data_IF_751163988654
#
_entry.id   IF_751163988654
#
_cell.length_a   1.000
_cell.length_b   1.000
_cell.length_c   1.000
_cell.angle_alpha   90.00
_cell.angle_beta   90.00
_cell.angle_gamma   90.00
#
_symmetry.space_group_name_H-M   'P 1'
#
loop_
_entity.id
_entity.type
_entity.pdbx_description
1 polymer ?
#
# COMPACT_ATOMS: atom_id res chain seq x y z
N UNK A 1 -48.03 -9.81 -6.22
CA UNK A 1 -46.65 -9.89 -6.01
C UNK A 1 -45.85 -9.71 -4.79
N UNK A 2 -44.42 -10.91 -4.75
CA UNK A 2 -43.82 -10.51 -3.72
C UNK A 2 -42.64 -10.52 -4.01
N UNK A 3 -41.62 -9.40 -4.23
CA UNK A 3 -40.19 -9.60 -4.78
C UNK A 3 -39.29 -9.16 -3.79
N UNK A 4 -37.65 -10.16 -3.71
CA UNK A 4 -36.75 -10.25 -3.07
C UNK A 4 -35.90 -9.93 -3.32
N UNK A 5 -34.87 -9.35 -2.66
CA UNK A 5 -33.27 -9.21 -3.53
C UNK A 5 -32.91 -10.29 -3.93
N UNK A 6 -32.97 -10.38 -5.22
CA UNK A 6 -31.77 -11.21 -6.35
C UNK A 6 -32.75 -11.74 -6.79
N UNK A 7 -34.18 -11.72 -7.17
CA UNK A 7 -35.19 -11.54 -7.80
C UNK A 7 -35.16 -10.72 -9.34
N UNK A 8 -35.68 -11.40 -10.37
CA UNK A 8 -36.04 -10.59 -11.77
C UNK A 8 -37.58 -10.66 -11.98
N UNK A 9 -38.24 -9.16 -11.34
CA UNK A 9 -39.91 -9.04 -11.88
C UNK A 9 -39.68 -9.48 -13.64
N UNK A 10 -40.85 -10.47 -13.25
CA UNK A 10 -40.95 -11.33 -14.05
C UNK A 10 -42.16 -10.51 -15.56
N UNK A 11 -43.35 -9.76 -14.59
CA UNK A 11 -44.32 -8.71 -15.24
C UNK A 11 -44.27 -7.16 -14.73
N UNK A 12 -45.26 -6.57 -15.45
CA UNK A 12 -44.92 -5.12 -15.16
C UNK A 12 -46.18 -5.09 -14.42
N UNK A 13 -46.29 -4.40 -12.74
CA UNK A 13 -47.06 -3.44 -12.25
C UNK A 13 -48.72 -3.03 -12.74
N UNK A 14 -49.37 -3.84 -12.92
CA UNK A 14 -50.65 -2.61 -13.13
C UNK A 14 -51.02 -1.89 -12.86
N UNK A 15 -51.67 -0.80 -13.40
CA UNK A 15 -52.16 0.47 -12.41
C UNK A 15 -53.05 0.16 -11.49
N UNK A 16 -53.15 0.49 -10.37
CA UNK A 16 -53.97 0.20 -9.37
C UNK A 16 -54.03 -0.90 -8.75
N UNK A 17 -52.50 -1.31 -8.88
CA UNK A 17 -51.65 -2.60 -7.51
C UNK A 17 -50.63 -2.02 -6.90
N UNK A 18 -50.39 -2.49 -6.30
CA UNK A 18 -48.86 -2.36 -5.42
C UNK A 18 -48.56 -4.35 -5.31
N UNK A 19 -47.34 -3.86 -5.00
CA UNK A 19 -46.11 -5.05 -4.88
C UNK A 19 -45.74 -4.93 -3.31
N UNK A 20 -45.67 -5.95 -2.89
CA UNK A 20 -44.44 -6.17 -1.59
C UNK A 20 -43.75 -6.43 -2.14
N UNK A 21 -42.60 -5.79 -1.70
CA UNK A 21 -41.02 -5.51 -2.02
C UNK A 21 -40.35 -5.16 -1.17
N UNK A 22 -39.41 -6.14 -0.92
CA UNK A 22 -38.04 -6.11 0.50
C UNK A 22 -36.95 -5.35 0.20
N UNK A 23 -36.00 -4.44 0.46
CA UNK A 23 -35.11 -4.10 0.24
C UNK A 23 -33.65 -4.85 -0.46
N UNK A 24 -33.56 -4.01 -1.42
CA UNK A 24 -32.30 -4.52 -2.48
C UNK A 24 -32.88 -5.49 -3.36
N UNK A 25 -34.29 -5.61 -3.63
CA UNK A 25 -34.99 -6.18 -4.70
C UNK A 25 -35.38 -5.19 -5.67
N UNK A 26 -35.57 -5.39 -6.81
CA UNK A 26 -35.22 -4.49 -8.39
C UNK A 26 -37.31 -4.29 -8.12
N UNK A 27 -37.35 -2.59 -8.85
CA UNK A 27 -38.54 -2.20 -8.53
C UNK A 27 -39.06 -2.81 -9.68
N UNK A 28 -40.66 -3.42 -10.32
CA UNK A 28 -40.93 -4.13 -10.89
C UNK A 28 -41.29 -2.71 -12.21
N UNK A 29 -41.49 -3.05 -13.60
CA UNK A 29 -41.51 -1.90 -14.38
C UNK A 29 -43.39 -1.56 -13.69
N UNK A 30 -43.68 -0.46 -13.83
CA UNK A 30 -44.92 0.41 -14.01
C UNK A 30 -45.20 1.01 -12.68
N UNK A 31 -43.90 0.74 -11.80
CA UNK A 31 -43.89 1.07 -10.18
C UNK A 31 -42.49 2.36 -10.27
N UNK A 32 -42.97 3.85 -9.82
CA UNK A 32 -42.16 4.81 -9.68
C UNK A 32 -41.56 5.39 -8.14
N UNK A 33 -42.28 4.51 -6.91
CA UNK A 33 -41.83 4.82 -5.24
C UNK A 33 -42.42 3.90 -4.93
N UNK A 34 -41.47 3.76 -3.66
CA UNK A 34 -41.89 2.63 -2.43
C UNK A 34 -42.18 3.29 -1.05
N UNK A 35 -43.57 2.54 -0.52
CA UNK A 35 -44.08 3.03 0.95
C UNK A 35 -43.63 2.63 1.83
N UNK A 36 -42.53 2.38 3.10
CA UNK A 36 -42.42 1.62 3.90
C UNK A 36 -43.65 0.56 4.49
N UNK A 37 -43.43 -0.50 4.82
CA UNK A 37 -44.71 -1.11 5.48
C UNK A 37 -45.44 -0.50 6.34
N UNK A 38 -44.71 -0.09 7.65
CA UNK A 38 -45.29 0.42 8.49
C UNK A 38 -45.98 1.81 8.73
N UNK A 39 -46.57 1.82 7.25
CA UNK A 39 -47.23 3.02 6.56
C UNK A 39 -48.96 2.67 5.74
N UNK A 40 -48.99 1.12 6.05
CA UNK A 40 -49.93 0.47 5.20
C UNK A 40 -50.39 -0.28 6.13
N UNK A 41 -51.31 -1.01 6.15
CA UNK A 41 -52.42 -2.00 6.95
C UNK A 41 -51.50 -3.29 6.31
N UNK A 42 -50.73 -4.10 5.73
CA UNK A 42 -50.12 -5.13 5.24
C UNK A 42 -50.96 -5.83 4.82
N UNK A 43 -52.12 -5.17 4.28
CA UNK A 43 -53.09 -6.46 3.68
C UNK A 43 -52.21 -7.18 2.66
N UNK A 44 -53.12 -8.35 2.31
CA UNK A 44 -52.50 -9.56 0.88
C UNK A 44 -53.00 -9.34 0.24
N UNK A 45 -54.69 -9.05 -0.33
CA UNK A 45 -55.17 -9.15 -1.14
C UNK A 45 -55.63 -7.49 -1.39
N UNK A 46 -55.49 -6.83 -0.80
CA UNK A 46 -55.48 -5.35 -0.76
C UNK A 46 -55.28 -4.75 0.23
N UNK A 47 -54.35 -3.31 -0.05
CA UNK A 47 -53.46 -2.62 0.94
C UNK A 47 -54.08 -1.55 1.44
N UNK A 48 -53.78 -0.83 2.63
CA UNK A 48 -54.72 0.51 2.26
C UNK A 48 -53.45 1.24 2.72
N UNK A 49 -53.12 2.23 2.33
CA UNK A 49 -51.62 3.39 1.61
C UNK A 49 -52.24 4.14 2.99
N UNK A 50 -51.36 4.69 4.18
CA UNK A 50 -51.61 5.75 5.18
C UNK A 50 -51.07 6.82 5.00
N UNK A 51 -49.83 6.67 4.33
CA UNK A 51 -49.05 8.25 3.70
C UNK A 51 -49.51 7.97 2.11
N UNK A 52 -49.13 9.30 1.62
CA UNK A 52 -49.12 10.06 0.20
C UNK A 52 -47.38 9.76 -0.75
N UNK A 53 -47.17 9.10 -1.69
CA UNK A 53 -46.01 9.27 -1.91
C UNK A 53 -45.84 10.43 -3.06
N UNK A 54 -44.32 10.37 -3.19
CA UNK A 54 -43.76 10.94 -4.40
C UNK A 54 -43.03 10.17 -5.52
N UNK A 55 -43.13 10.50 -7.11
CA UNK A 55 -42.50 10.00 -7.62
C UNK A 55 -40.89 9.68 -7.18
N UNK A 56 -40.38 8.74 -7.61
CA UNK A 56 -39.07 8.29 -6.93
C UNK A 56 -38.86 7.96 -5.23
N UNK A 57 -39.44 8.09 -4.49
CA UNK A 57 -39.90 7.88 -3.27
C UNK A 57 -39.27 6.27 -2.86
N UNK A 58 -38.37 6.31 -2.08
CA UNK A 58 -37.14 5.42 -1.90
C UNK A 58 -36.95 4.43 -2.69
N UNK A 59 -36.60 4.88 -3.76
CA UNK A 59 -36.11 4.24 -4.92
C UNK A 59 -34.65 4.63 -5.57
N UNK A 60 -33.49 3.72 -5.55
CA UNK A 60 -32.49 4.11 -5.73
C UNK A 60 -32.30 3.74 -7.26
N UNK A 61 -32.14 4.72 -8.02
CA UNK A 61 -32.02 5.30 -9.36
C UNK A 61 -30.61 3.92 -10.12
N UNK A 62 -30.33 3.86 -11.17
CA UNK A 62 -29.41 3.41 -11.88
C UNK A 62 -28.63 4.34 -11.81
N UNK A 63 -26.86 3.86 -11.25
CA UNK A 63 -25.90 5.25 -10.92
C UNK A 63 -26.11 6.07 -9.96
N UNK A 64 -27.24 5.90 -9.07
CA UNK A 64 -27.27 6.65 -7.70
C UNK A 64 -26.24 6.82 -6.93
N UNK A 65 -25.61 5.89 -6.50
CA UNK A 65 -24.79 5.59 -5.51
C UNK A 65 -23.29 6.10 -6.48
N UNK A 66 -23.26 5.70 -7.76
CA UNK A 66 -21.95 5.57 -8.75
C UNK A 66 -22.17 5.45 -9.99
N UNK A 67 -21.96 7.05 -10.44
CA UNK A 67 -22.19 7.21 -11.58
C UNK A 67 -21.56 6.04 -12.92
N UNK A 68 -21.96 5.95 -13.94
CA UNK A 68 -21.01 5.76 -15.07
C UNK A 68 -19.94 5.97 -14.95
N UNK A 69 -18.64 6.40 -15.72
CA UNK A 69 -17.79 6.67 -15.70
C UNK A 69 -16.91 7.41 -14.33
N UNK A 70 -17.74 7.34 -13.36
CA UNK A 70 -17.52 7.84 -11.93
C UNK A 70 -15.87 7.36 -11.38
N UNK A 71 -14.65 7.91 -11.18
CA UNK A 71 -13.85 7.60 -10.78
C UNK A 71 -13.58 7.49 -9.12
N UNK A 72 -13.49 5.84 -9.11
CA UNK A 72 -13.42 5.57 -7.62
C UNK A 72 -11.97 5.63 -6.83
N UNK A 73 -11.11 4.81 -7.87
CA UNK A 73 -9.71 5.82 -6.56
C UNK A 73 -8.54 6.55 -8.18
N UNK A 74 -8.11 7.39 -7.82
CA UNK A 74 -7.45 8.09 -9.09
C UNK A 74 -6.42 7.19 -8.93
N UNK A 75 -5.29 7.51 -10.05
CA UNK A 75 -3.74 7.23 -9.86
C UNK A 75 -2.89 7.74 -8.82
N UNK A 76 -2.12 6.36 -8.29
CA UNK A 76 -1.56 6.54 -6.91
C UNK A 76 -2.18 6.68 -5.69
N UNK A 77 -3.28 6.36 -5.60
CA UNK A 77 -4.39 6.45 -4.72
C UNK A 77 -3.86 5.05 -3.78
N UNK A 78 -3.51 5.11 -2.09
CA UNK A 78 -3.38 4.06 -1.53
C UNK A 78 -5.04 3.15 -1.56
N UNK A 79 -5.14 1.94 -2.26
CA UNK A 79 -6.24 1.24 -2.05
C UNK A 79 -6.44 0.51 -0.33
N UNK A 80 -7.81 1.29 -0.07
CA UNK A 80 -8.57 0.86 1.31
C UNK A 80 -8.94 -0.77 1.61
N UNK A 81 -9.31 -1.00 2.41
CA UNK A 81 -10.59 -1.81 2.50
C UNK A 81 -12.11 -1.49 1.65
N UNK A 82 -12.12 -0.21 1.99
CA UNK A 82 -13.57 0.50 1.39
C UNK A 82 -13.61 0.73 0.59
N UNK A 83 -12.28 1.10 -0.40
CA UNK A 83 -12.13 1.32 -2.16
C UNK A 83 -12.31 -0.49 -2.22
N UNK A 84 -11.36 -1.24 -1.94
CA UNK A 84 -11.86 -2.96 -2.42
C UNK A 84 -12.73 -3.21 -2.16
N UNK A 85 -14.07 -2.87 -1.37
CA UNK A 85 -15.59 -2.98 -1.32
C UNK A 85 -16.54 -2.37 -2.40
N UNK A 86 -16.05 -1.10 -2.19
CA UNK A 86 -16.48 -0.43 -3.52
C UNK A 86 -15.85 -1.30 -5.08
N UNK A 87 -14.99 -1.23 -5.24
CA UNK A 87 -14.59 -1.66 -6.37
C UNK A 87 -15.13 -3.04 -6.84
N UNK A 88 -15.17 -4.18 -5.63
CA UNK A 88 -16.11 -5.28 -5.65
C UNK A 88 -17.26 -5.24 -6.08
N UNK A 89 -18.33 -4.35 -5.12
CA UNK A 89 -19.18 -4.02 -5.27
C UNK A 89 -20.19 -3.83 -7.08
N UNK A 90 -19.01 -2.93 -7.76
CA UNK A 90 -19.29 -2.56 -8.89
C UNK A 90 -18.83 -3.77 -9.92
N UNK A 91 -18.22 -5.09 -9.44
CA UNK A 91 -17.82 -6.20 -10.56
C UNK A 91 -16.79 -6.53 -10.33
N UNK A 92 -15.67 -5.10 -10.32
CA UNK A 92 -14.58 -5.69 -10.56
C UNK A 92 -13.54 -6.73 -9.80
N UNK A 93 -13.12 -7.49 -10.01
CA UNK A 93 -12.51 -8.73 -9.93
C UNK A 93 -10.80 -8.35 -9.30
N UNK A 94 -10.54 -7.56 -10.71
CA UNK A 94 -8.90 -7.61 -10.80
C UNK A 94 -9.00 -5.91 -11.32
N UNK A 95 -8.00 -4.94 -10.40
CA UNK A 95 -7.36 -3.44 -10.89
C UNK A 95 -6.32 -3.78 -10.83
N UNK A 96 -5.63 -2.49 -11.95
CA UNK A 96 -4.12 -2.87 -12.08
C UNK A 96 -3.76 -1.19 -11.18
N UNK A 97 -2.38 -1.74 -10.06
CA UNK A 97 -1.94 -1.60 -9.47
C UNK A 97 -0.11 -1.22 -9.40
N UNK A 98 0.57 -0.38 -9.06
CA UNK A 98 1.75 -0.01 -8.87
C UNK A 98 2.59 -1.82 -8.35
N UNK A 99 3.60 -1.76 -9.02
CA UNK A 99 4.04 -3.28 -8.20
C UNK A 99 4.88 -2.82 -7.11
N UNK A 100 4.67 -3.61 -5.86
CA UNK A 100 5.41 -3.48 -4.80
C UNK A 100 6.74 -3.51 -4.93
N UNK A 101 8.11 -2.49 -4.43
CA UNK A 101 9.74 -2.20 -4.86
C UNK A 101 10.28 -2.98 -3.67
N UNK A 102 11.30 -3.46 -4.50
CA UNK A 102 11.78 -4.31 -3.59
C UNK A 102 13.46 -3.42 -2.94
N UNK A 103 13.76 -3.18 -1.79
CA UNK A 103 14.45 -2.32 -1.25
C UNK A 103 15.95 -3.78 -0.67
N UNK A 104 16.74 -3.66 -1.44
CA UNK A 104 18.21 -4.29 -0.75
C UNK A 104 18.83 -3.51 0.79
N UNK A 105 18.97 -4.31 1.64
CA UNK A 105 19.69 -3.60 2.57
C UNK A 105 20.72 -4.41 2.69
N UNK A 106 22.22 -3.69 2.41
CA UNK A 106 23.24 -4.21 2.87
C UNK A 106 24.36 -3.02 4.22
N UNK A 107 24.04 -4.17 5.19
CA UNK A 107 25.02 -3.70 6.74
C UNK A 107 26.46 -3.91 6.25
N UNK A 108 27.43 -3.37 6.13
CA UNK A 108 28.67 -2.97 6.17
C UNK A 108 29.39 -2.89 7.76
N UNK A 109 30.24 -4.10 7.97
CA UNK A 109 30.96 -4.47 9.19
C UNK A 109 32.05 -5.44 9.46
N UNK A 110 33.16 -5.26 8.99
CA UNK A 110 34.09 -6.55 9.86
C UNK A 110 33.55 -6.94 11.21
N UNK A 111 32.78 -6.12 11.74
CA UNK A 111 32.66 -6.34 13.37
C UNK A 111 31.11 -6.67 13.45
N UNK A 112 30.26 -6.87 12.58
CA UNK A 112 29.86 -7.13 12.47
C UNK A 112 28.89 -9.08 12.30
N UNK A 113 27.97 -8.96 13.20
CA UNK A 113 27.65 -11.27 13.42
C UNK A 113 26.22 -10.91 13.01
N UNK A 114 25.61 -11.61 12.13
CA UNK A 114 24.10 -12.18 11.98
C UNK A 114 23.63 -12.33 13.05
N UNK A 115 22.34 -12.14 13.57
CA UNK A 115 21.52 -12.36 14.93
C UNK A 115 21.47 -13.98 14.82
N UNK A 116 22.17 -14.49 16.06
CA UNK A 116 22.05 -16.47 16.31
C UNK A 116 23.28 -16.67 16.08
N UNK A 117 24.41 -16.12 15.80
CA UNK A 117 25.87 -16.37 15.49
C UNK A 117 26.59 -16.44 16.89
N UNK A 118 27.24 -17.44 17.40
CA UNK A 118 28.00 -16.92 18.65
C UNK A 118 28.37 -15.97 18.68
N UNK A 119 28.10 -15.27 20.10
CA UNK A 119 29.35 -14.36 20.04
C UNK A 119 30.66 -14.38 20.41
N UNK A 120 31.37 -12.92 19.68
CA UNK A 120 33.13 -13.32 19.87
C UNK A 120 33.55 -11.96 20.54
N UNK A 121 34.47 -11.80 21.12
CA UNK A 121 35.46 -10.42 21.53
C UNK A 121 35.62 -9.93 20.19
N UNK A 122 35.17 -8.65 20.36
CA UNK A 122 35.20 -7.39 19.27
C UNK A 122 33.97 -7.13 17.76
N UNK A 123 32.90 -8.39 18.40
CA UNK A 123 31.89 -8.05 17.78
C UNK A 123 30.63 -8.12 18.24
N UNK A 124 29.49 -7.38 17.09
CA UNK A 124 28.05 -7.44 17.50
C UNK A 124 26.91 -7.50 17.00
N UNK A 125 26.17 -7.91 16.86
CA UNK A 125 25.02 -8.28 16.11
C UNK A 125 24.37 -6.81 15.23
N UNK A 126 24.35 -7.25 14.09
CA UNK A 126 23.14 -6.35 12.72
C UNK A 126 21.98 -5.82 13.24
N UNK A 127 21.93 -5.18 14.34
CA UNK A 127 20.79 -4.54 14.80
C UNK A 127 20.21 -3.68 13.49
N UNK A 128 20.89 -2.26 12.71
CA UNK A 128 20.70 -1.81 11.47
C UNK A 128 19.97 -2.89 10.37
N UNK A 129 20.37 -3.87 9.75
CA UNK A 129 19.86 -4.05 8.54
C UNK A 129 18.69 -4.72 9.63
N UNK A 130 18.18 -5.27 10.41
CA UNK A 130 17.11 -5.80 11.25
C UNK A 130 15.71 -4.66 11.46
N UNK A 131 16.02 -3.78 11.81
CA UNK A 131 15.34 -2.10 12.45
C UNK A 131 15.18 -1.43 10.94
N UNK A 132 15.96 -1.34 9.92
CA UNK A 132 15.69 -1.04 8.43
C UNK A 132 14.42 -1.94 7.78
N UNK A 133 15.16 -3.72 7.65
CA UNK A 133 14.15 -4.18 7.25
C UNK A 133 12.50 -4.08 7.47
N UNK A 134 12.36 -4.23 8.83
CA UNK A 134 11.34 -3.95 9.54
C UNK A 134 10.77 -2.58 9.40
N UNK A 135 11.13 -1.77 9.28
CA UNK A 135 10.51 -0.20 9.40
C UNK A 135 10.30 -0.48 7.22
N UNK A 136 10.77 -0.90 6.60
CA UNK A 136 10.30 -0.39 5.12
C UNK A 136 9.32 -1.69 5.36
N UNK A 137 9.83 -2.92 5.88
CA UNK A 137 8.36 -3.67 5.44
C UNK A 137 6.82 -3.25 5.93
N UNK A 138 7.16 -2.12 7.15
CA UNK A 138 6.09 -1.62 7.63
C UNK A 138 5.18 -0.39 6.30
N UNK A 139 6.57 0.07 5.47
CA UNK A 139 6.09 1.25 4.43
C UNK A 139 5.35 0.04 3.24
N UNK A 140 5.71 -0.84 3.38
CA UNK A 140 4.68 -1.75 2.34
C UNK A 140 5.64 -2.04 1.30
N UNK A 141 7.38 -1.91 1.73
CA UNK A 141 8.50 -2.36 0.34
C UNK A 141 8.81 -3.95 0.59
N UNK A 142 8.98 -4.68 -0.28
CA UNK A 142 9.74 -6.17 -0.39
C UNK A 142 11.25 -5.82 0.29
N UNK A 143 11.83 -6.81 1.05
CA UNK A 143 12.98 -6.07 1.57
C UNK A 143 14.06 -7.66 1.49
N UNK A 144 15.26 -7.38 0.99
CA UNK A 144 16.26 -8.71 0.62
C UNK A 144 17.45 -7.83 1.48
N UNK A 145 17.71 -8.93 2.42
CA UNK A 145 18.77 -8.28 3.38
C UNK A 145 20.65 -9.02 3.32
N UNK A 146 21.15 -8.16 3.32
CA UNK A 146 22.82 -8.82 3.23
C UNK A 146 23.53 -8.18 4.50
N UNK A 147 24.74 -8.64 4.62
CA UNK A 147 25.74 -8.43 5.41
C UNK A 147 26.94 -8.89 4.93
N UNK A 148 27.91 -7.87 5.17
CA UNK A 148 29.51 -8.21 4.74
C UNK A 148 30.58 -7.50 5.53
N UNK A 149 31.82 -7.81 5.23
CA UNK A 149 32.99 -6.88 6.04
C UNK A 149 33.09 -5.69 5.19
N UNK A 150 34.11 -4.85 5.77
CA UNK A 150 34.17 -3.40 4.89
C UNK A 150 35.40 -3.67 3.78
N UNK A 151 35.64 -4.95 3.40
CA UNK A 151 35.97 -5.53 2.21
C UNK A 151 35.46 -4.41 0.92
N UNK A 152 36.35 -3.45 0.31
CA UNK A 152 36.17 -2.76 -0.66
C UNK A 152 35.44 -3.89 -2.04
N UNK A 153 35.52 -5.24 -2.48
CA UNK A 153 35.58 -5.93 -3.10
C UNK A 153 34.17 -6.86 -3.06
N UNK A 154 33.80 -7.17 -2.03
CA UNK A 154 33.40 -7.73 -1.24
C UNK A 154 31.69 -6.78 -1.00
N UNK A 155 32.29 -5.44 -0.88
CA UNK A 155 30.79 -4.48 -1.05
C UNK A 155 30.60 -4.42 -2.17
N UNK A 156 31.68 -4.49 -3.47
CA UNK A 156 31.23 -3.99 -4.52
C UNK A 156 30.53 -5.10 -5.07
N UNK A 157 31.01 -6.30 -4.72
CA UNK A 157 30.00 -7.53 -5.70
C UNK A 157 28.30 -7.48 -4.39
N UNK A 158 28.40 -7.57 -3.41
CA UNK A 158 27.63 -7.46 -2.45
C UNK A 158 26.27 -6.34 -3.38
N UNK A 159 26.89 -5.23 -3.23
CA UNK A 159 25.90 -4.02 -4.07
C UNK A 159 25.54 -4.31 -5.17
N UNK A 160 26.80 -5.00 -6.34
CA UNK A 160 26.12 -5.21 -7.74
C UNK A 160 24.83 -6.52 -7.65
N UNK A 161 25.29 -7.27 -7.05
CA UNK A 161 23.65 -8.01 -6.79
C UNK A 161 22.32 -8.10 -6.21
N UNK A 162 22.85 -6.99 -5.38
CA UNK A 162 21.32 -6.28 -4.76
C UNK A 162 20.95 -5.01 -6.08
N UNK A 163 21.65 -4.92 -6.68
CA UNK A 163 21.10 -3.81 -7.36
C UNK A 163 20.50 -4.52 -8.66
N UNK A 164 21.02 -5.53 -9.05
CA UNK A 164 19.95 -6.74 -10.24
C UNK A 164 18.75 -6.78 -9.52
N UNK A 165 18.94 -7.15 -7.85
CA UNK A 165 17.58 -8.11 -7.70
C UNK A 165 16.38 -6.86 -7.06
N UNK A 166 16.81 -5.58 -6.43
CA UNK A 166 16.38 -4.74 -6.51
C UNK A 166 15.94 -3.35 -7.14
N UNK A 167 15.13 -2.55 -6.54
CA UNK A 167 14.89 -1.13 -7.11
C UNK A 167 15.84 0.24 -6.43
N UNK A 168 15.97 -0.09 -5.30
CA UNK A 168 17.21 0.38 -4.90
C UNK A 168 17.65 -0.20 -3.51
N UNK A 169 18.71 0.44 -3.04
CA UNK A 169 19.62 -0.31 -2.23
C UNK A 169 19.96 1.04 -0.82
N UNK A 170 19.72 0.67 0.58
CA UNK A 170 20.33 1.41 1.52
C UNK A 170 21.35 0.43 2.44
N UNK A 171 22.10 0.99 2.09
CA UNK A 171 23.61 0.69 3.10
C UNK A 171 23.93 0.88 4.54
N UNK A 172 23.93 0.26 5.52
CA UNK A 172 24.28 1.32 6.79
C UNK A 172 26.08 0.59 7.29
N UNK A 173 26.74 1.47 7.46
CA UNK A 173 28.37 1.54 8.04
C UNK A 173 28.87 1.96 6.43
N UNK A 174 30.47 2.39 6.64
CA UNK A 174 31.29 2.78 5.83
C UNK A 174 31.36 4.10 5.20
N UNK A 175 30.03 4.97 5.75
CA UNK A 175 29.85 6.05 5.44
C UNK A 175 30.49 7.80 6.07
N UNK A 176 31.34 7.03 7.19
CA UNK A 176 31.92 7.80 7.62
C UNK A 176 32.98 8.69 7.20
N UNK A 177 33.87 9.62 8.23
CA UNK A 177 35.21 10.23 7.89
C UNK A 177 36.26 9.23 8.50
N UNK A 178 35.90 8.21 8.65
CA UNK A 178 37.23 6.84 8.62
C UNK A 178 37.76 6.43 7.85
N UNK A 179 39.26 5.69 8.06
CA UNK A 179 40.30 5.05 7.57
C UNK A 179 39.37 3.83 6.57
N UNK A 180 37.99 3.40 6.81
CA UNK A 180 37.97 2.32 6.47
C UNK A 180 36.29 2.49 5.94
N UNK A 181 35.87 3.45 5.62
CA UNK A 181 35.10 4.10 5.13
C UNK A 181 34.61 4.06 3.23
N UNK A 182 34.95 2.74 2.90
CA UNK A 182 34.99 2.37 1.47
C UNK A 182 34.18 2.92 0.64
N UNK A 183 32.65 2.62 1.01
CA UNK A 183 31.16 3.32 -0.06
C UNK A 183 31.59 4.27 -0.85
N UNK A 184 31.91 5.27 -0.68
CA UNK A 184 32.26 6.46 -1.56
C UNK A 184 32.98 5.64 -2.56
N UNK A 185 33.93 5.36 -2.68
CA UNK A 185 35.29 4.97 -3.09
C UNK A 185 34.55 3.74 -4.39
N UNK A 186 33.81 2.51 -3.50
CA UNK A 186 33.27 1.74 -4.42
C UNK A 186 32.14 1.78 -5.31
N UNK A 187 31.35 3.26 -4.34
CA UNK A 187 30.21 3.57 -5.59
C UNK A 187 30.81 4.28 -6.50
N UNK A 188 31.52 5.25 -7.02
CA UNK A 188 32.29 5.82 -7.53
C UNK A 188 32.88 4.63 -8.65
N UNK A 189 33.74 3.76 -8.64
CA UNK A 189 34.25 2.98 -8.81
C UNK A 189 33.34 1.82 -9.92
N UNK A 190 32.11 1.51 -8.85
CA UNK A 190 30.96 1.24 -9.75
C UNK A 190 30.34 2.08 -10.94
N UNK A 191 30.70 2.72 -11.32
CA UNK A 191 29.83 4.19 -12.06
C UNK A 191 28.54 4.89 -11.30
N UNK A 192 28.73 5.34 -10.18
CA UNK A 192 27.55 5.85 -9.13
C UNK A 192 27.64 7.23 -9.75
N UNK A 193 26.72 7.83 -10.27
CA UNK A 193 26.38 9.20 -9.91
C UNK A 193 26.09 9.87 -8.34
N UNK A 194 27.15 10.60 -8.06
CA UNK A 194 26.82 11.15 -6.51
C UNK A 194 25.93 12.10 -6.50
N UNK A 195 24.64 12.06 -5.65
CA UNK A 195 23.60 13.40 -5.62
C UNK A 195 23.92 13.89 -4.85
N UNK A 196 24.29 13.54 -3.17
CA UNK A 196 24.88 14.26 -2.33
C UNK A 196 25.47 13.25 -1.25
N UNK A 197 26.32 14.46 -0.96
CA UNK A 197 27.15 13.71 0.20
C UNK A 197 27.59 14.43 1.57
N UNK A 198 26.55 13.81 2.83
CA UNK A 198 26.19 14.66 3.47
C UNK A 198 25.02 15.12 4.27
N UNK A 199 24.52 15.57 5.03
CA UNK A 199 22.93 16.94 4.78
C UNK A 199 23.46 17.14 6.11
N UNK A 200 22.72 18.35 6.16
CA UNK A 200 22.57 19.56 6.91
C UNK A 200 22.10 19.32 8.54
N UNK A 201 22.07 18.11 9.19
CA UNK A 201 21.56 17.66 10.01
C UNK A 201 22.50 17.56 10.92
N UNK A 202 21.77 17.26 12.47
CA UNK A 202 22.85 17.04 13.48
C UNK A 202 21.96 16.59 14.76
N UNK A 203 21.95 15.29 15.05
CA UNK A 203 22.78 13.99 14.33
C UNK A 203 22.13 13.88 12.97
N UNK A 204 23.12 12.99 12.40
CA UNK A 204 22.66 12.41 11.33
C UNK A 204 23.68 12.89 9.61
N UNK A 205 24.09 13.85 10.60
CA UNK A 205 25.00 14.33 9.39
C UNK A 205 25.52 13.21 8.04
N UNK A 206 25.98 12.41 8.58
CA UNK A 206 26.92 11.72 7.39
C UNK A 206 25.84 10.38 6.82
N UNK A 207 25.40 11.16 5.76
CA UNK A 207 24.69 10.37 4.65
C UNK A 207 25.06 10.61 3.27
N UNK A 208 24.78 9.89 2.38
CA UNK A 208 25.29 9.60 1.05
C UNK A 208 24.37 9.53 0.56
N UNK A 209 24.22 9.81 -0.83
CA UNK A 209 22.87 9.15 -1.76
C UNK A 209 23.52 9.01 -3.37
N UNK A 210 23.55 7.90 -4.01
CA UNK A 210 24.06 8.14 -5.24
C UNK A 210 22.72 7.15 -6.20
N UNK A 211 23.24 7.37 -7.43
CA UNK A 211 22.40 6.55 -8.53
C UNK A 211 23.59 5.85 -9.11
N UNK A 212 22.79 4.70 -9.33
CA UNK A 212 23.59 3.99 -10.13
C UNK A 212 22.49 3.15 -11.05
N UNK A 213 22.69 3.21 -12.48
CA UNK A 213 21.71 2.34 -13.97
C UNK A 213 20.29 3.14 -13.23
N UNK A 214 20.24 4.18 -13.07
CA UNK A 214 18.59 4.45 -12.62
C UNK A 214 18.16 4.21 -11.34
N UNK A 215 18.53 3.36 -10.18
CA UNK A 215 18.45 2.50 -9.14
C UNK A 215 19.59 3.60 -8.31
N UNK A 216 18.24 4.21 -7.06
CA UNK A 216 18.67 5.07 -5.76
C UNK A 216 19.75 4.43 -4.96
N UNK A 217 20.68 4.12 -4.57
CA UNK A 217 21.26 3.92 -3.14
C UNK A 217 21.60 5.02 -2.55
N UNK A 218 21.38 5.03 -1.02
CA UNK A 218 21.73 5.11 0.29
C UNK A 218 22.22 5.18 1.48
N UNK A 219 23.55 5.84 1.77
CA UNK A 219 24.34 4.44 2.32
C UNK A 219 23.77 5.86 3.81
N UNK A 220 23.97 5.30 4.90
CA UNK A 220 23.45 5.68 6.44
C UNK A 220 24.78 5.40 7.12
N UNK A 221 24.67 6.03 8.20
CA UNK A 221 25.94 5.58 9.13
C UNK A 221 25.56 4.90 9.93
N UNK A 222 26.38 4.03 10.37
CA UNK A 222 26.40 2.81 11.33
C UNK A 222 26.18 2.86 13.06
N UNK A 223 26.15 4.02 13.09
CA UNK A 223 25.52 4.36 14.80
C UNK A 223 23.96 4.77 14.42
N UNK A 224 23.75 4.02 14.94
CA UNK A 224 21.99 3.82 15.42
C UNK A 224 21.51 5.15 15.80
N UNK A 225 22.35 5.69 17.12
CA UNK A 225 21.55 7.00 17.83
C UNK A 225 21.28 8.20 17.10
N UNK A 226 22.50 8.15 15.93
CA UNK A 226 21.89 8.89 14.80
C UNK A 226 21.11 8.92 13.98
N UNK A 227 20.29 7.58 13.95
CA UNK A 227 19.06 7.36 13.36
C UNK A 227 17.65 7.93 13.67
N UNK A 228 18.32 7.52 14.78
CA UNK A 228 16.90 7.19 15.87
C UNK A 228 16.25 8.99 16.38
N UNK A 229 17.11 10.24 15.90
CA UNK A 229 16.67 11.30 16.14
C UNK A 229 16.17 11.84 14.94
N UNK A 230 16.21 11.44 13.69
CA UNK A 230 15.61 12.23 11.97
C UNK A 230 14.18 11.49 12.22
N UNK A 231 13.63 10.75 13.30
CA UNK A 231 12.16 10.70 13.19
C UNK A 231 11.33 12.49 13.34
N UNK A 232 10.28 12.52 13.13
CA UNK A 232 9.60 13.65 12.40
C UNK A 232 8.43 13.39 14.10
#
# INVERSE_FOLDING_TARGET
MKLYAGDAPAAALPVGCAARIMTGAPLPEGADCVLMQELTDSGEETVQLYSSLKPQQNVVSRGGDIAAGAIIAAEGTPLTPAHLGVLAGQGYAEVPVYRTLTVGILSTGSELLAPGEPWAPGKIYDANGIQNAARLGQLGFAVQRRHCSDDPEVIACQLRELLTGCDAVITSGGVSVGQKDYLPAVLERLGAQMLFAGVAQKPGSPMLAAEIAGKLVFCLSGNLSLIHISEP
#
